data_IF_143137470898
#
_entry.id   IF_143137470898
#
_cell.length_a   1.000
_cell.length_b   1.000
_cell.length_c   1.000
_cell.angle_alpha   90.00
_cell.angle_beta   90.00
_cell.angle_gamma   90.00
#
_symmetry.space_group_name_H-M   'P 1'
#
loop_
_entity.id
_entity.type
_entity.pdbx_description
1 polymer ?
#
# COMPACT_ATOMS: atom_id res chain seq x y z
N UNK A 1 -0.03 3.95 7.95
CA UNK A 1 -0.12 2.72 7.39
C UNK A 1 0.82 2.44 6.74
N UNK A 2 1.46 0.76 7.46
CA UNK A 2 2.24 0.38 6.68
C UNK A 2 3.09 1.00 5.61
N UNK A 3 2.66 1.42 4.76
CA UNK A 3 3.12 1.78 3.25
C UNK A 3 3.14 3.24 3.07
N UNK A 4 2.43 3.89 3.47
CA UNK A 4 2.47 5.06 4.33
C UNK A 4 1.77 5.80 5.06
N UNK A 5 3.20 5.57 6.22
CA UNK A 5 2.89 6.14 7.93
C UNK A 5 2.45 7.33 8.05
N UNK A 6 2.51 8.75 7.09
CA UNK A 6 2.14 10.00 7.44
C UNK A 6 0.61 10.08 7.51
N UNK A 7 0.10 9.54 6.26
CA UNK A 7 -1.57 9.50 6.15
C UNK A 7 -2.41 9.46 7.49
N UNK A 8 -1.61 8.63 8.16
CA UNK A 8 -2.35 7.92 9.25
C UNK A 8 -1.91 8.75 10.46
N UNK A 9 -0.86 9.58 10.29
CA UNK A 9 -0.28 10.62 11.55
C UNK A 9 -1.16 11.64 10.79
N UNK A 10 -1.40 12.07 10.16
CA UNK A 10 -2.39 12.75 9.31
C UNK A 10 -3.64 13.04 10.26
N UNK A 11 -3.95 11.74 9.68
CA UNK A 11 -5.45 11.61 10.13
C UNK A 11 -5.63 11.43 11.97
N UNK A 12 -5.05 11.10 12.39
CA UNK A 12 -4.70 11.40 13.88
C UNK A 12 -4.72 12.20 14.38
N UNK A 13 -3.94 13.28 13.52
CA UNK A 13 -3.92 14.53 14.11
C UNK A 13 -5.40 15.42 14.14
N UNK A 14 -5.62 15.34 12.74
CA UNK A 14 -6.63 15.62 12.34
C UNK A 14 -8.24 15.73 13.19
N UNK A 15 -8.51 14.44 13.58
CA UNK A 15 -9.31 13.64 13.93
C UNK A 15 -9.30 14.34 15.58
N UNK A 16 -7.64 14.32 16.47
CA UNK A 16 -7.52 15.20 17.64
C UNK A 16 -7.97 16.46 18.15
N UNK A 17 -7.44 17.48 16.65
CA UNK A 17 -7.85 19.01 16.51
C UNK A 17 -9.56 18.42 16.52
N UNK A 18 -10.03 18.06 16.17
CA UNK A 18 -11.69 18.31 15.59
C UNK A 18 -11.86 18.48 14.49
N UNK A 19 -10.62 18.58 13.73
CA UNK A 19 -11.28 18.79 12.00
C UNK A 19 -11.59 17.95 11.43
N UNK A 20 -12.53 17.60 11.23
CA UNK A 20 -13.33 16.68 10.79
C UNK A 20 -13.28 16.54 9.18
N UNK A 21 -13.43 17.71 8.19
CA UNK A 21 -12.95 18.35 6.67
C UNK A 21 -11.68 17.29 6.26
N UNK A 22 -10.64 17.67 6.60
CA UNK A 22 -9.38 16.95 6.68
C UNK A 22 -9.37 15.38 7.05
N UNK A 23 -10.10 15.11 8.31
CA UNK A 23 -10.35 13.44 8.70
C UNK A 23 -10.77 12.76 7.04
N UNK A 24 -11.87 13.56 7.13
CA UNK A 24 -12.80 12.58 5.52
C UNK A 24 -12.01 12.76 4.50
N UNK A 25 -11.02 14.14 3.95
CA UNK A 25 -10.38 13.70 3.05
C UNK A 25 -9.45 12.49 2.63
N UNK A 26 -8.64 12.50 4.08
CA UNK A 26 -7.69 11.47 4.45
C UNK A 26 -8.53 9.88 4.39
N UNK A 27 -9.38 10.03 5.32
CA UNK A 27 -10.67 8.50 4.56
C UNK A 27 -10.82 8.59 3.18
N UNK A 28 -11.35 9.39 2.36
CA UNK A 28 -11.60 8.61 0.95
C UNK A 28 -10.63 8.97 0.11
N UNK A 29 -9.10 9.80 0.63
CA UNK A 29 -7.61 8.94 -0.35
C UNK A 29 -7.55 7.99 0.35
N UNK A 30 -7.65 7.04 1.21
CA UNK A 30 -7.37 5.84 1.31
C UNK A 30 -8.27 4.55 1.43
N UNK A 31 -9.73 4.74 1.48
CA UNK A 31 -10.45 4.20 1.08
C UNK A 31 -10.45 3.30 0.23
N UNK A 32 -10.31 3.36 -0.80
CA UNK A 32 -9.54 2.43 -2.98
C UNK A 32 -8.47 1.84 -2.04
N UNK A 33 -7.69 1.96 -1.34
CA UNK A 33 -6.58 0.68 -0.85
C UNK A 33 -7.68 -0.61 0.14
N UNK A 34 -7.90 0.20 1.13
CA UNK A 34 -8.43 -0.45 2.03
C UNK A 34 -9.38 -1.28 1.28
N UNK A 35 -10.58 -0.88 0.62
CA UNK A 35 -11.63 -1.67 -0.21
C UNK A 35 -10.98 -2.86 -0.76
N UNK A 36 -9.82 -2.52 -1.45
CA UNK A 36 -8.73 -3.44 -2.09
C UNK A 36 -7.98 -4.71 -1.18
N UNK A 37 -7.80 -3.91 0.00
CA UNK A 37 -7.69 -4.99 1.29
C UNK A 37 -8.77 -5.93 2.01
N UNK A 38 -10.22 -5.17 1.97
CA UNK A 38 -11.35 -5.72 2.30
C UNK A 38 -11.73 -7.25 1.45
N UNK A 39 -11.20 -6.97 0.04
CA UNK A 39 -11.98 -8.36 -0.81
C UNK A 39 -11.64 -9.38 -0.26
N UNK A 40 -12.89 -10.35 -1.07
CA UNK A 40 -12.38 -11.90 -0.52
C UNK A 40 -12.50 -12.03 1.24
N UNK A 41 -13.43 -11.39 2.02
CA UNK A 41 -13.41 -11.59 3.49
C UNK A 41 -11.67 -11.09 3.76
N UNK A 42 -11.59 -9.98 3.08
CA UNK A 42 -9.52 -9.77 3.86
C UNK A 42 -8.81 -10.64 3.25
N UNK A 43 -8.94 -11.62 2.33
CA UNK A 43 -8.43 -12.13 2.06
C UNK A 43 -6.86 -11.71 1.24
N UNK A 44 -6.78 -10.16 0.92
CA UNK A 44 -6.07 -9.57 0.10
C UNK A 44 -4.84 -8.40 1.34
N UNK A 45 -5.90 -8.66 2.61
CA UNK A 45 -5.61 -7.43 3.18
C UNK A 45 -3.83 -7.36 3.29
N UNK A 46 -2.92 -8.73 3.64
CA UNK A 46 -1.62 -8.56 3.31
C UNK A 46 -0.65 -8.56 1.80
N UNK A 47 -1.65 -8.70 0.92
CA UNK A 47 -1.02 -9.26 -0.11
C UNK A 47 -1.35 -7.80 -0.80
N UNK A 48 -2.14 -7.17 -0.97
CA UNK A 48 -2.22 -5.77 -1.29
C UNK A 48 -1.04 -4.84 -0.31
N UNK A 49 -0.59 -4.97 0.69
CA UNK A 49 0.37 -4.70 1.55
C UNK A 49 1.96 -4.97 0.78
N UNK A 50 2.01 -6.17 0.54
CA UNK A 50 3.24 -6.73 0.29
C UNK A 50 3.45 -6.39 -1.44
N UNK A 51 2.06 -5.98 -1.97
CA UNK A 51 2.56 -5.98 -3.38
C UNK A 51 3.06 -4.17 -3.18
N UNK A 52 2.34 -3.33 -2.73
CA UNK A 52 2.32 -2.04 -2.68
C UNK A 52 4.02 -1.82 -2.11
N UNK A 53 4.58 -2.32 -1.00
CA UNK A 53 5.86 -2.44 -0.81
C UNK A 53 6.91 -2.94 -2.20
N UNK A 54 6.46 -3.74 -2.95
CA UNK A 54 7.06 -4.67 -3.44
C UNK A 54 7.09 -3.51 -4.65
N UNK A 55 6.30 -2.75 -5.21
CA UNK A 55 6.13 -1.51 -6.01
C UNK A 55 7.52 -0.49 -5.84
N UNK A 56 7.31 -0.07 -4.23
CA UNK A 56 8.06 0.42 -3.69
C UNK A 56 9.69 0.45 -3.73
N UNK A 57 9.71 -0.84 -4.23
CA UNK A 57 11.39 -1.48 -3.90
C UNK A 57 11.77 -2.12 -2.89
N UNK A 58 10.79 -1.83 -1.44
CA UNK A 58 11.21 -2.33 0.01
C UNK A 58 11.34 -4.01 0.22
N UNK A 59 10.20 -5.07 -0.52
CA UNK A 59 10.49 -6.17 -0.04
C UNK A 59 10.13 -7.24 -1.48
N UNK A 60 9.75 -8.05 -1.23
CA UNK A 60 9.25 -9.21 -1.97
C UNK A 60 7.78 -9.52 -1.90
N UNK A 61 6.91 -9.12 -3.03
CA UNK A 61 5.28 -9.31 -3.07
C UNK A 61 4.97 -10.65 -2.49
N UNK A 62 5.79 -11.75 -2.23
CA UNK A 62 5.41 -13.02 -1.80
C UNK A 62 4.68 -13.63 -0.63
N UNK A 63 3.95 -13.65 -0.39
CA UNK A 63 2.82 -14.03 0.64
C UNK A 63 2.54 -15.65 0.97
N UNK A 64 2.35 -15.98 2.09
CA UNK A 64 2.77 -17.07 2.56
C UNK A 64 0.51 -18.01 2.29
N UNK A 65 0.68 -19.18 2.01
CA UNK A 65 -0.59 -19.63 1.85
C UNK A 65 -1.00 -19.75 2.99
N UNK A 66 -2.09 -19.15 3.75
CA UNK A 66 -3.37 -19.75 2.34
C UNK A 66 -3.69 -18.42 1.55
N UNK A 67 -2.79 -17.31 2.02
CA UNK A 67 -2.91 -16.17 1.12
C UNK A 67 -2.00 -16.03 -0.78
N UNK A 68 -3.07 -15.62 -1.68
CA UNK A 68 -2.11 -15.71 -2.58
C UNK A 68 -2.20 -14.27 -3.41
N UNK A 69 -0.72 -14.41 -4.33
CA UNK A 69 -0.44 -12.88 -4.64
C UNK A 69 -1.69 -12.20 -5.37
N UNK A 70 -1.72 -10.91 -5.44
CA UNK A 70 -2.56 -9.94 -6.47
C UNK A 70 -2.45 -10.31 -7.73
N UNK A 71 -3.56 -10.45 -8.20
CA UNK A 71 -3.80 -10.40 -9.92
C UNK A 71 -3.16 -9.50 -10.49
N UNK A 72 -2.91 -8.92 -11.91
CA UNK A 72 -2.53 -8.62 -12.87
C UNK A 72 -2.90 -6.95 -12.56
N UNK A 73 -4.40 -6.99 -12.82
CA UNK A 73 -5.27 -6.15 -12.07
C UNK A 73 -5.47 -5.04 -11.19
N UNK A 74 -5.29 -5.83 -9.96
CA UNK A 74 -5.11 -5.68 -8.79
C UNK A 74 -3.92 -4.97 -8.82
N UNK A 75 -2.87 -5.92 -8.86
CA UNK A 75 -1.29 -4.80 -9.01
C UNK A 75 -1.35 -3.70 -9.64
N UNK A 76 -2.31 -2.85 -10.80
CA UNK A 76 -2.56 -1.95 -11.26
C UNK A 76 -3.23 -1.22 -11.03
N UNK A 77 -4.41 -1.77 -10.21
CA UNK A 77 -4.97 -0.89 -8.72
C UNK A 77 -4.25 -0.12 -7.89
N UNK A 78 -3.23 -1.01 -6.84
CA UNK A 78 -2.22 -0.90 -6.48
C UNK A 78 -1.52 0.75 -6.70
N UNK A 79 -0.55 0.18 -7.78
CA UNK A 79 0.14 1.66 -8.56
C UNK A 79 -0.67 2.50 -8.49
N UNK A 80 -1.87 3.02 -9.30
CA UNK A 80 -2.78 4.15 -9.50
C UNK A 80 -2.90 4.27 -7.61
N UNK A 81 -3.09 3.80 -6.78
CA UNK A 81 -3.02 4.16 -5.18
C UNK A 81 -1.98 4.78 -4.98
N UNK A 82 -0.60 3.98 -5.03
CA UNK A 82 0.64 5.21 -4.63
C UNK A 82 0.76 6.24 -5.49
N UNK A 83 0.23 6.38 -6.73
CA UNK A 83 0.56 7.60 -7.37
C UNK A 83 -0.34 8.77 -7.11
N UNK A 84 -1.63 8.02 -6.49
CA UNK A 84 -2.50 9.08 -5.86
C UNK A 84 -2.19 9.85 -4.51
N UNK A 85 -1.35 8.61 -4.27
CA UNK A 85 -0.63 9.22 -2.53
C UNK A 85 0.95 9.65 -2.95
N UNK A 86 1.41 10.03 -4.32
CA UNK A 86 2.45 11.04 -4.52
C UNK A 86 3.66 10.12 -4.15
N UNK A 87 3.32 8.56 -4.35
CA UNK A 87 4.47 8.05 -4.07
C UNK A 87 5.20 7.44 -5.41
N UNK A 88 4.84 7.70 -6.93
CA UNK A 88 5.41 7.60 -8.13
C UNK A 88 6.21 7.41 -8.47
N UNK A 89 7.32 8.65 -7.86
CA UNK A 89 8.59 8.63 -8.06
C UNK A 89 10.02 7.66 -7.09
N UNK A 90 9.23 7.06 -6.42
CA UNK A 90 9.37 6.30 -5.37
C UNK A 90 9.27 4.80 -6.08
N UNK A 91 8.71 4.67 -7.46
CA UNK A 91 7.95 3.50 -7.90
C UNK A 91 9.53 2.38 -8.69
N UNK A 92 10.49 3.34 -9.02
CA UNK A 92 11.51 2.42 -9.63
C UNK A 92 12.96 2.62 -8.91
N UNK A 93 13.88 2.18 -7.82
CA UNK A 93 15.09 1.76 -8.06
C UNK A 93 15.10 0.07 -7.82
N UNK A 94 15.83 -0.86 -8.72
CA UNK A 94 16.60 -1.75 -8.34
C UNK A 94 17.56 -2.39 -9.61
N UNK A 95 18.67 -3.14 -9.70
CA UNK A 95 18.15 -4.29 -8.42
C UNK A 95 19.82 -4.03 -7.63
N UNK A 96 19.49 -4.74 -5.97
CA UNK A 96 20.40 -5.11 -4.95
C UNK A 96 20.94 -6.36 -5.66
N UNK A 97 22.31 -6.01 -6.37
CA UNK A 97 22.88 -7.46 -7.14
C UNK A 97 22.61 -8.58 -5.98
N UNK A 98 22.14 -9.73 -6.23
CA UNK A 98 22.44 -11.18 -5.68
C UNK A 98 23.69 -11.60 -5.77
N UNK A 99 24.12 -11.50 -4.38
CA UNK A 99 25.68 -12.20 -4.70
C UNK A 99 25.76 -13.52 -4.44
N UNK A 100 25.51 -14.29 -5.33
CA UNK A 100 25.62 -15.74 -5.50
C UNK A 100 27.56 -16.07 -5.26
N UNK A 101 27.89 -15.99 -4.00
CA UNK A 101 29.08 -16.62 -4.06
C UNK A 101 28.91 -18.26 -3.94
N UNK A 102 29.83 -18.83 -5.10
CA UNK A 102 29.96 -20.22 -5.14
C UNK A 102 31.29 -20.72 -4.49
#
# INVERSE_FOLDING_TARGET
MTVNPRISLDLRDALRAGDNVTAAELINRISRFEELRARNNSAHNVSAVKEALAQLGLCSREVRAPSSQLTEAERHEVREVLADWGMAGELVRTPVEATAAA
#
